data_IF_703575348248
#
_entry.id   IF_703575348248
#
_cell.length_a   1.000
_cell.length_b   1.000
_cell.length_c   1.000
_cell.angle_alpha   90.00
_cell.angle_beta   90.00
_cell.angle_gamma   90.00
#
_symmetry.space_group_name_H-M   'P 1'
#
loop_
_entity.id
_entity.type
_entity.pdbx_description
1 polymer ?
#
# COMPACT_ATOMS: atom_id res chain seq x y z
N UNK A 1 -10.95 12.43 9.22
CA UNK A 1 -10.20 11.18 8.49
C UNK A 1 -10.19 11.00 6.67
N UNK A 2 -8.85 10.77 6.62
CA UNK A 2 -8.76 10.62 4.91
C UNK A 2 -8.48 9.26 4.40
N UNK A 3 -9.13 9.18 3.29
CA UNK A 3 -8.64 7.51 2.71
C UNK A 3 -7.44 7.88 1.79
N UNK A 4 -6.24 6.48 1.97
CA UNK A 4 -5.30 6.55 1.08
C UNK A 4 -5.60 5.62 0.03
N UNK A 5 -5.64 6.06 -1.16
CA UNK A 5 -5.90 4.45 -2.25
C UNK A 5 -4.33 4.61 -3.07
N UNK A 6 -4.00 3.55 -2.52
CA UNK A 6 -2.59 3.05 -3.62
C UNK A 6 -3.32 2.21 -4.81
N UNK A 7 -2.84 2.25 -6.33
CA UNK A 7 -3.53 1.90 -7.26
C UNK A 7 -2.31 1.28 -7.82
N UNK A 8 -1.81 0.21 -8.21
CA UNK A 8 -0.91 -0.34 -8.96
C UNK A 8 -1.47 -1.22 -10.01
N UNK A 9 -0.57 -0.71 -11.50
CA UNK A 9 -1.38 -1.55 -12.47
C UNK A 9 0.30 -2.74 -12.33
N UNK A 10 -0.04 -3.68 -12.46
CA UNK A 10 1.10 -4.52 -12.69
C UNK A 10 1.15 -5.27 -14.22
N UNK A 11 2.41 -6.11 -14.64
CA UNK A 11 2.31 -6.30 -15.51
C UNK A 11 1.95 -7.66 -15.74
N UNK A 12 1.47 -8.60 -16.94
CA UNK A 12 0.32 -9.66 -16.94
C UNK A 12 1.15 -10.58 -16.05
N UNK A 13 0.23 -11.61 -15.37
CA UNK A 13 0.72 -12.17 -14.39
C UNK A 13 1.33 -11.90 -13.40
N UNK A 14 1.53 -10.92 -12.99
CA UNK A 14 2.71 -10.22 -12.05
C UNK A 14 1.59 -10.09 -10.57
N UNK A 15 0.35 -10.21 -10.72
CA UNK A 15 -0.89 -9.72 -9.63
C UNK A 15 -0.13 -10.10 -8.45
N UNK A 16 -0.12 -11.64 -8.49
CA UNK A 16 0.05 -12.51 -7.73
C UNK A 16 1.20 -12.19 -6.81
N UNK A 17 2.35 -11.86 -6.86
CA UNK A 17 3.25 -12.01 -6.35
C UNK A 17 3.26 -10.21 -5.77
N UNK A 18 2.56 -9.57 -6.58
CA UNK A 18 2.21 -8.04 -5.49
C UNK A 18 1.38 -8.30 -4.44
N UNK A 19 0.24 -9.25 -4.27
CA UNK A 19 -0.62 -8.86 -3.64
C UNK A 19 -0.24 -9.81 -2.37
N UNK A 20 1.02 -10.46 -2.17
CA UNK A 20 1.89 -11.30 -1.29
C UNK A 20 2.64 -10.01 -0.79
N UNK A 21 3.34 -9.36 -1.33
CA UNK A 21 3.99 -8.09 -1.08
C UNK A 21 2.96 -7.45 0.24
N UNK A 22 1.75 -6.88 -0.38
CA UNK A 22 0.74 -6.09 -0.22
C UNK A 22 0.47 -6.33 1.02
N UNK A 23 -0.17 -7.61 1.26
CA UNK A 23 -0.87 -8.23 2.54
C UNK A 23 0.53 -8.24 3.63
N UNK A 24 1.41 -8.60 3.09
CA UNK A 24 3.08 -8.51 3.62
C UNK A 24 3.06 -7.11 4.81
N UNK A 25 2.74 -6.12 3.54
CA UNK A 25 2.97 -4.85 4.40
C UNK A 25 2.08 -4.62 5.61
N UNK A 26 0.86 -4.96 4.74
CA UNK A 26 -0.43 -5.22 5.87
C UNK A 26 -0.16 -5.31 7.38
N UNK A 27 0.43 -6.61 7.39
CA UNK A 27 0.79 -6.68 8.25
C UNK A 27 1.88 -6.43 9.39
N UNK A 28 2.74 -5.44 8.70
CA UNK A 28 3.68 -4.49 9.19
C UNK A 28 3.16 -3.48 9.62
N UNK A 29 2.11 -2.93 8.66
CA UNK A 29 1.44 -1.87 9.08
C UNK A 29 0.63 -1.75 10.48
N UNK A 30 0.32 -2.62 10.96
CA UNK A 30 -0.56 -3.32 12.12
C UNK A 30 0.30 -3.40 12.97
N UNK A 31 1.45 -3.97 13.09
CA UNK A 31 2.64 -3.91 14.11
C UNK A 31 3.22 -2.53 14.47
N UNK A 32 3.20 -2.09 13.41
CA UNK A 32 3.45 -0.76 13.81
C UNK A 32 2.80 0.35 13.94
N UNK A 33 1.51 0.02 14.42
CA UNK A 33 0.23 0.94 14.74
C UNK A 33 -0.22 1.53 13.75
N UNK A 34 0.08 1.82 12.35
CA UNK A 34 -0.60 2.46 11.14
C UNK A 34 -2.30 1.72 10.92
N UNK A 35 -2.11 1.36 11.43
CA UNK A 35 -3.70 0.79 11.22
C UNK A 35 -3.52 -0.52 10.23
N UNK A 36 -4.71 -1.08 9.76
CA UNK A 36 -5.03 -1.51 8.71
C UNK A 36 -5.36 -1.52 7.54
N UNK A 37 -4.63 -2.03 6.60
CA UNK A 37 -4.39 -1.80 5.14
C UNK A 37 -5.55 -3.01 4.62
N UNK A 38 -6.06 -2.64 3.91
CA UNK A 38 -7.40 -3.34 2.50
C UNK A 38 -6.83 -3.55 1.13
N UNK A 39 -6.40 -5.22 1.11
CA UNK A 39 -5.84 -5.29 -0.33
C UNK A 39 -7.20 -5.88 -1.29
N UNK A 40 -7.15 -5.27 -2.53
CA UNK A 40 -7.91 -5.90 -3.28
C UNK A 40 -6.97 -5.87 -5.20
N UNK A 41 -7.84 -6.54 -5.42
CA UNK A 41 -7.51 -6.55 -7.45
C UNK A 41 -8.61 -6.59 -7.67
N UNK A 42 -8.38 -5.98 -9.28
CA UNK A 42 -9.58 -6.32 -9.96
C UNK A 42 -10.71 -7.69 -10.20
N UNK A 43 -11.88 -7.40 -10.01
CA UNK A 43 -12.34 -8.35 -10.12
C UNK A 43 -13.24 -7.76 -11.40
N UNK A 44 -13.49 -6.42 -11.83
CA UNK A 44 -14.07 -5.97 -13.13
C UNK A 44 -13.84 -4.52 -12.77
N UNK A 45 -12.33 -4.11 -13.48
CA UNK A 45 -12.04 -3.03 -13.31
C UNK A 45 -11.67 -1.89 -14.71
N UNK A 46 -11.33 -1.14 -14.37
CA UNK A 46 -10.66 -0.45 -16.00
C UNK A 46 -9.66 -0.88 -16.53
N UNK A 47 -9.05 -1.46 -16.13
CA UNK A 47 -7.48 -2.33 -16.64
C UNK A 47 -7.79 -3.28 -15.36
N UNK A 48 -6.92 -4.75 -16.60
CA UNK A 48 -6.72 -5.91 -15.94
C UNK A 48 -5.63 -5.95 -15.23
N UNK A 49 -5.20 -6.71 -14.30
CA UNK A 49 -3.84 -6.66 -13.57
C UNK A 49 -3.41 -5.64 -12.24
N UNK A 50 -4.74 -5.41 -12.21
CA UNK A 50 -4.81 -4.17 -10.85
C UNK A 50 -4.56 -4.55 -9.53
N UNK A 51 -3.68 -4.20 -9.04
CA UNK A 51 -4.25 -4.53 -7.32
C UNK A 51 -4.15 -2.60 -6.88
N UNK A 52 -5.17 -2.19 -5.80
CA UNK A 52 -5.28 -1.35 -4.84
C UNK A 52 -5.51 -1.93 -3.13
N UNK A 53 -4.61 -0.82 -2.50
CA UNK A 53 -4.60 -0.87 -1.58
C UNK A 53 -5.20 0.39 -0.39
N UNK A 54 -5.99 0.21 0.26
CA UNK A 54 -6.56 1.37 1.03
C UNK A 54 -6.33 1.23 2.62
N UNK A 55 -6.27 2.53 3.22
CA UNK A 55 -6.17 2.49 4.83
C UNK A 55 -6.33 4.39 5.12
N UNK A 56 -6.72 4.64 6.24
CA UNK A 56 -6.98 6.18 6.38
C UNK A 56 -6.10 6.20 7.38
N UNK A 57 -6.20 7.74 7.23
CA UNK A 57 -5.25 8.11 8.28
C UNK A 57 -6.26 9.67 8.88
N UNK A 58 -5.67 9.99 9.59
CA UNK A 58 -6.61 11.09 10.37
C UNK A 58 -6.54 12.36 9.88
N UNK A 59 -5.07 12.88 8.94
CA UNK A 59 -5.11 14.14 8.48
C UNK A 59 -3.61 13.94 6.93
N UNK A 60 -3.35 14.72 6.73
CA UNK A 60 -2.33 14.54 6.03
C UNK A 60 -1.31 14.86 6.61
N UNK A 61 -1.27 15.26 7.77
CA UNK A 61 0.55 15.59 8.84
C UNK A 61 0.27 13.81 9.03
N UNK A 62 -0.59 13.42 9.53
CA UNK A 62 -0.13 12.11 9.76
C UNK A 62 0.46 11.17 8.91
N UNK A 63 0.13 11.51 7.35
CA UNK A 63 0.54 10.62 6.39
C UNK A 63 1.77 10.84 6.20
N UNK A 64 2.49 12.11 6.33
CA UNK A 64 3.34 12.32 5.63
C UNK A 64 4.47 12.18 6.77
N UNK A 65 3.77 12.10 7.74
CA UNK A 65 5.00 11.50 9.21
C UNK A 65 5.08 9.84 8.79
N UNK A 66 4.25 9.09 8.41
CA UNK A 66 4.27 7.97 7.89
C UNK A 66 4.76 7.06 6.85
N UNK A 67 5.22 8.52 5.88
CA UNK A 67 5.81 8.48 4.99
C UNK A 67 7.27 8.59 4.97
N UNK A 68 7.46 9.37 5.69
CA UNK A 68 8.88 9.51 6.40
C UNK A 68 9.29 8.51 7.04
N UNK A 69 8.83 7.74 7.80
CA UNK A 69 9.31 6.68 8.94
C UNK A 69 9.25 7.04 9.83
N UNK A 70 8.37 7.99 10.55
CA UNK A 70 8.66 8.24 11.98
C UNK A 70 7.91 7.44 12.56
N UNK A 71 9.19 7.15 13.91
CA UNK A 71 7.74 6.03 15.03
C UNK A 71 8.42 4.52 14.52
N UNK A 72 9.07 4.33 13.25
CA UNK A 72 9.75 2.99 12.75
C UNK A 72 10.98 2.97 13.07
N UNK A 73 11.00 1.88 13.82
CA UNK A 73 12.30 0.80 14.12
C UNK A 73 13.18 0.83 12.82
N UNK A 74 14.86 0.99 12.38
CA UNK A 74 15.59 0.81 11.90
C UNK A 74 15.11 -0.97 11.34
N UNK A 75 14.81 -2.22 12.53
CA UNK A 75 14.62 -2.81 11.77
C UNK A 75 13.29 -3.26 11.56
N UNK A 76 12.03 -2.65 11.93
CA UNK A 76 10.57 -2.74 11.10
C UNK A 76 11.37 -1.73 9.88
N UNK A 77 11.83 -0.95 9.67
CA UNK A 77 12.07 -0.58 8.12
C UNK A 77 12.97 -1.15 7.00
N UNK A 78 13.82 -1.92 7.71
CA UNK A 78 14.38 -3.10 6.95
C UNK A 78 13.57 -4.39 6.79
N UNK A 79 12.65 -4.69 7.21
CA UNK A 79 11.30 -5.49 6.96
C UNK A 79 10.87 -5.22 5.57
N UNK A 80 10.50 -3.50 6.07
CA UNK A 80 9.48 -3.09 5.02
C UNK A 80 10.33 -3.20 3.48
N UNK A 81 11.40 -2.66 3.74
CA UNK A 81 12.65 -3.12 2.30
C UNK A 81 12.30 -4.11 1.70
N UNK A 82 12.71 -4.81 2.01
CA UNK A 82 12.73 -6.76 2.17
C UNK A 82 11.58 -7.04 1.18
N UNK A 83 10.38 -6.31 2.31
CA UNK A 83 9.10 -6.99 1.62
C UNK A 83 8.79 -6.35 -0.13
N UNK A 84 9.60 -4.99 -0.05
CA UNK A 84 8.93 -4.39 -1.35
C UNK A 84 10.06 -4.51 -2.50
N UNK A 85 11.15 -5.18 -1.54
CA UNK A 85 11.96 -5.65 -3.25
C UNK A 85 12.05 -5.92 -4.09
N UNK A 86 12.20 -5.45 -5.17
CA UNK A 86 12.09 -5.96 -6.51
C UNK A 86 10.46 -5.50 -6.97
N UNK A 87 9.49 -4.84 -6.63
CA UNK A 87 8.20 -4.37 -6.73
C UNK A 87 8.19 -3.94 -8.41
N UNK A 88 9.39 -3.01 -8.89
CA UNK A 88 9.54 -2.18 -9.84
C UNK A 88 9.65 -3.12 -10.99
N UNK A 89 10.01 -4.78 -11.04
CA UNK A 89 9.58 -5.80 -12.01
C UNK A 89 8.66 -6.15 -12.47
N UNK A 90 7.37 -5.93 -11.27
CA UNK A 90 6.33 -6.22 -11.13
C UNK A 90 5.42 -5.74 -11.84
N UNK A 91 5.36 -4.19 -12.00
CA UNK A 91 5.02 -2.93 -11.72
C UNK A 91 4.63 -2.37 -13.22
N UNK A 92 4.11 -1.58 -13.77
CA UNK A 92 4.04 -0.89 -15.03
C UNK A 92 4.36 0.71 -14.77
N UNK A 93 3.37 0.83 -13.60
CA UNK A 93 3.17 2.01 -12.93
C UNK A 93 1.98 2.20 -11.90
N UNK A 94 1.76 3.22 -11.08
CA UNK A 94 0.98 3.22 -10.22
C UNK A 94 0.44 4.63 -9.97
N UNK A 95 -0.49 4.73 -9.13
CA UNK A 95 -1.29 6.32 -8.66
C UNK A 95 -1.39 6.24 -7.16
N UNK A 96 -1.54 7.63 -6.84
CA UNK A 96 -2.18 7.42 -5.56
C UNK A 96 -3.92 8.66 -5.72
N UNK A 97 -4.36 8.09 -5.17
CA UNK A 97 -5.80 9.15 -4.67
C UNK A 97 -5.72 8.87 -3.40
N UNK A 98 -6.33 10.47 -2.84
CA UNK A 98 -6.83 10.75 -1.53
C UNK A 98 -8.28 11.13 -1.39
N UNK A 99 -8.97 10.95 -0.48
CA UNK A 99 -10.65 11.02 -0.27
C UNK A 99 -10.90 11.37 1.18
N UNK A 100 -11.10 12.42 1.64
CA UNK A 100 -12.04 12.76 2.40
C UNK A 100 -12.84 11.99 2.77
N UNK A 101 -13.02 11.45 3.82
CA UNK A 101 -14.07 11.12 4.22
C UNK A 101 -15.40 11.52 4.73
N UNK A 102 -16.48 11.18 4.03
CA UNK A 102 -17.45 11.90 4.78
C UNK A 102 -18.72 11.68 5.39
N UNK A 103 -18.57 10.47 5.71
CA UNK A 103 -19.46 9.71 6.10
C UNK A 103 -19.59 8.44 6.74
#
# INVERSE_FOLDING_TARGET
>A
MLLIREIMYCKPGKVRPMVEKFLAMSKLNEQAGFGRMRVMTDFCGERYWTIVSEFEVENMHAFEKMMQGEGITPELGKEFENIMKGYHDLVDYGRREIYKIEG
#
